data_IF_860485166728
#
_entry.id   IF_860485166728
#
_cell.length_a   1.000
_cell.length_b   1.000
_cell.length_c   1.000
_cell.angle_alpha   90.00
_cell.angle_beta   90.00
_cell.angle_gamma   90.00
#
_symmetry.space_group_name_H-M   'P 1'
#
loop_
_entity.id
_entity.type
_entity.pdbx_description
1 polymer ?
#
# COMPACT_ATOMS: atom_id res chain seq x y z
N UNK A 1 8.57 23.40 15.23
CA UNK A 1 10.43 23.36 15.23
C UNK A 1 10.59 22.79 13.67
N UNK A 2 10.24 23.21 12.03
CA UNK A 2 10.30 22.87 10.95
C UNK A 2 11.95 21.91 11.12
N UNK A 3 12.40 20.50 11.59
CA UNK A 3 13.68 20.20 11.38
C UNK A 3 13.47 19.87 9.02
N UNK A 4 13.49 20.83 8.72
CA UNK A 4 13.90 20.95 7.26
C UNK A 4 15.45 19.58 6.96
N UNK A 5 14.77 18.85 5.82
CA UNK A 5 16.10 17.86 5.42
C UNK A 5 17.08 19.31 5.38
N UNK A 6 18.12 18.98 5.76
CA UNK A 6 19.53 19.31 5.11
C UNK A 6 19.82 18.47 3.72
N UNK A 7 19.93 19.43 2.83
CA UNK A 7 20.78 18.85 1.48
C UNK A 7 21.45 17.84 2.16
N UNK A 8 21.67 17.08 1.79
CA UNK A 8 22.26 15.85 0.98
C UNK A 8 23.81 15.85 0.24
N UNK A 9 24.93 15.67 0.22
CA UNK A 9 25.12 15.52 -0.45
C UNK A 9 24.94 14.46 -2.10
N UNK A 10 25.63 14.63 -3.23
CA UNK A 10 24.95 13.64 -3.90
C UNK A 10 25.77 12.49 -3.96
N UNK A 11 26.69 12.27 -3.67
CA UNK A 11 27.81 11.10 -3.03
C UNK A 11 26.20 10.47 -2.05
N UNK A 12 26.23 11.31 -1.01
CA UNK A 12 25.43 10.69 0.42
C UNK A 12 24.31 10.14 -0.16
N UNK A 13 23.28 10.97 -0.98
CA UNK A 13 22.29 10.53 -1.54
C UNK A 13 22.20 9.34 -2.32
N UNK A 14 23.32 8.86 -2.97
CA UNK A 14 23.28 7.54 -4.03
C UNK A 14 23.77 6.85 -3.02
N UNK A 15 24.67 6.54 -2.32
CA UNK A 15 24.92 5.62 -0.67
C UNK A 15 23.51 5.54 -0.27
N UNK A 16 22.74 6.29 0.43
CA UNK A 16 21.38 5.91 0.39
C UNK A 16 20.08 5.53 -0.20
N UNK A 17 20.12 5.91 -1.23
CA UNK A 17 19.31 5.07 -2.33
C UNK A 17 19.72 3.73 -2.86
N UNK A 18 20.81 3.13 -3.12
CA UNK A 18 21.39 2.01 -2.90
C UNK A 18 21.09 0.93 -1.83
N UNK A 19 21.54 1.73 -0.51
CA UNK A 19 20.68 0.99 0.58
C UNK A 19 19.40 0.88 1.20
N UNK A 20 18.44 1.71 0.46
CA UNK A 20 17.28 1.37 0.26
C UNK A 20 16.98 0.27 -0.44
N UNK A 21 17.16 -0.40 -2.03
CA UNK A 21 17.15 -0.47 -3.08
C UNK A 21 17.66 -2.25 -2.40
N UNK A 22 18.23 -2.11 -1.83
CA UNK A 22 19.53 -3.32 -1.18
C UNK A 22 18.27 -3.98 0.01
N UNK A 23 17.91 -3.30 0.57
CA UNK A 23 16.60 -3.31 1.70
C UNK A 23 15.23 -3.97 0.79
N UNK A 24 15.02 -3.12 0.25
CA UNK A 24 13.62 -3.64 -0.72
C UNK A 24 13.66 -5.01 -1.11
N UNK A 25 14.98 -5.19 -1.86
CA UNK A 25 15.38 -6.51 -2.97
C UNK A 25 15.48 -7.36 -2.04
N UNK A 26 15.81 -7.48 -0.46
CA UNK A 26 15.93 -8.17 0.41
C UNK A 26 14.69 -8.67 0.60
N UNK A 27 13.63 -7.37 1.18
CA UNK A 27 12.44 -7.93 1.74
C UNK A 27 11.37 -8.55 0.35
N UNK A 28 11.40 -8.04 -0.91
CA UNK A 28 10.16 -8.41 -1.84
C UNK A 28 10.84 -9.21 -2.69
N UNK A 29 11.97 -9.72 -2.33
CA UNK A 29 12.99 -10.65 -3.26
C UNK A 29 13.44 -10.01 -4.71
N UNK A 30 12.83 -8.99 -5.23
CA UNK A 30 13.52 -8.11 -5.82
C UNK A 30 12.89 -6.12 -5.70
N UNK A 31 13.80 -5.51 -6.96
CA UNK A 31 13.05 -4.30 -6.70
C UNK A 31 11.62 -4.05 -7.65
N UNK A 32 10.88 -3.37 -6.93
CA UNK A 32 9.08 -3.23 -7.70
C UNK A 32 9.54 -1.86 -8.49
N UNK A 33 8.96 -1.57 -9.89
CA UNK A 33 9.24 -0.77 -10.88
C UNK A 33 9.22 1.06 -10.34
N UNK A 34 7.76 0.79 -9.61
CA UNK A 34 8.06 2.12 -8.56
C UNK A 34 9.55 2.50 -7.80
N UNK A 35 10.27 1.80 -7.29
CA UNK A 35 11.15 1.72 -6.93
C UNK A 35 12.15 1.82 -7.64
N UNK A 36 12.33 1.09 -8.69
CA UNK A 36 13.32 1.25 -9.97
C UNK A 36 13.07 2.63 -10.15
N UNK A 37 11.99 3.05 -10.92
CA UNK A 37 11.64 4.42 -11.77
C UNK A 37 12.44 5.49 -10.50
N UNK A 38 11.55 5.91 -9.31
CA UNK A 38 11.76 7.13 -8.24
C UNK A 38 13.05 6.94 -7.68
N UNK A 39 13.83 5.82 -7.58
CA UNK A 39 15.59 5.91 -7.37
C UNK A 39 16.19 6.82 -8.31
N UNK A 40 15.87 6.96 -9.67
CA UNK A 40 16.40 8.06 -10.26
C UNK A 40 16.04 9.30 -9.86
N UNK A 41 15.54 9.52 -8.99
CA UNK A 41 15.46 10.91 -8.22
C UNK A 41 15.55 11.19 -6.55
N UNK A 42 16.50 10.56 -6.54
CA UNK A 42 16.40 10.78 -4.46
C UNK A 42 15.81 11.73 -3.70
N UNK A 43 15.63 12.64 -4.67
CA UNK A 43 14.74 13.71 -3.62
C UNK A 43 13.47 13.58 -3.49
N UNK A 44 13.12 12.72 -3.92
CA UNK A 44 11.31 12.00 -4.47
C UNK A 44 11.56 10.79 -3.22
N UNK A 45 12.43 9.89 -3.71
CA UNK A 45 12.83 8.46 -3.61
C UNK A 45 13.26 8.12 -2.23
N UNK A 46 13.94 9.24 -1.50
CA UNK A 46 14.20 8.91 -0.11
C UNK A 46 13.32 9.47 1.17
N UNK A 47 12.06 10.47 0.69
CA UNK A 47 10.97 10.87 1.45
C UNK A 47 10.08 9.64 1.34
N UNK A 48 10.08 9.00 0.12
CA UNK A 48 9.00 8.09 -0.21
C UNK A 48 9.24 6.92 0.52
N UNK A 49 10.48 6.17 0.65
CA UNK A 49 11.20 5.28 1.30
C UNK A 49 10.68 5.56 2.86
N UNK A 50 11.19 6.66 3.55
CA UNK A 50 11.09 7.10 4.55
C UNK A 50 9.26 7.27 4.79
N UNK A 51 8.67 7.41 4.36
CA UNK A 51 7.15 7.66 4.94
C UNK A 51 6.91 6.38 4.73
N UNK A 52 6.87 5.08 3.85
CA UNK A 52 6.58 3.24 3.72
C UNK A 52 6.77 2.97 5.16
N UNK A 53 8.19 3.74 5.98
CA UNK A 53 8.95 3.21 7.20
C UNK A 53 8.09 3.73 8.17
N UNK A 54 8.00 5.30 8.08
CA UNK A 54 7.12 5.85 9.06
C UNK A 54 5.92 4.86 9.24
N UNK A 55 5.01 4.39 8.19
CA UNK A 55 3.77 4.14 8.26
C UNK A 55 3.72 2.30 8.82
N UNK A 56 4.42 1.00 8.28
CA UNK A 56 4.86 0.32 8.89
C UNK A 56 5.11 -0.23 9.31
N UNK A 57 6.60 0.62 9.65
CA UNK A 57 7.51 -0.33 10.89
C UNK A 57 7.13 -0.03 11.85
N UNK A 58 6.79 0.87 12.71
CA UNK A 58 6.26 1.71 13.84
C UNK A 58 4.93 0.83 14.52
N UNK A 59 4.75 0.45 15.78
CA UNK A 59 3.68 0.46 16.21
C UNK A 59 3.29 1.60 16.90
N UNK A 60 1.71 2.10 16.52
CA UNK A 60 0.91 3.16 16.83
C UNK A 60 -0.48 2.95 17.63
N UNK A 61 -1.32 3.38 17.14
CA UNK A 61 -2.70 2.89 17.48
C UNK A 61 -3.29 1.56 16.95
N UNK A 62 -2.36 1.06 15.90
CA UNK A 62 -2.29 -0.30 15.45
C UNK A 62 -0.72 -0.78 15.83
N UNK A 63 -0.80 -2.27 15.81
CA UNK A 63 -0.09 -3.25 15.29
C UNK A 63 0.39 -3.55 14.11
N UNK A 64 1.49 -3.75 14.00
CA UNK A 64 1.93 -4.18 12.48
C UNK A 64 1.26 -5.02 11.53
N UNK A 65 1.17 -5.95 12.47
CA UNK A 65 0.04 -7.10 11.83
C UNK A 65 -1.21 -6.36 10.89
N UNK A 66 -2.12 -5.63 12.05
CA UNK A 66 -3.03 -5.05 11.39
C UNK A 66 -3.06 -4.13 10.51
N UNK A 67 -1.87 -3.19 10.78
CA UNK A 67 -1.71 -2.25 9.73
C UNK A 67 -1.26 -3.16 8.44
N UNK A 68 -0.91 -4.40 7.97
CA UNK A 68 -0.35 -4.83 6.99
C UNK A 68 -1.84 -5.44 6.38
N UNK A 69 -2.76 -5.80 7.49
CA UNK A 69 -4.42 -6.17 6.99
C UNK A 69 -4.91 -5.18 6.29
N UNK A 70 -4.88 -4.21 7.09
CA UNK A 70 -5.22 -3.51 6.24
C UNK A 70 -5.14 -2.22 5.14
N UNK A 71 -4.10 -2.51 4.79
CA UNK A 71 -3.06 -2.41 3.46
C UNK A 71 -3.31 -3.39 2.50
N UNK A 72 -3.81 -4.60 2.82
CA UNK A 72 -3.60 -5.73 2.07
C UNK A 72 -5.30 -5.30 1.74
N UNK A 73 -6.71 -5.05 2.91
CA UNK A 73 -7.92 -4.42 2.24
C UNK A 73 -7.93 -3.90 1.34
N UNK A 74 -7.31 -2.56 1.30
CA UNK A 74 -7.04 -1.32 0.29
C UNK A 74 -6.26 -2.14 -1.06
N UNK A 75 -5.42 -2.86 -0.98
CA UNK A 75 -4.82 -3.13 -1.98
C UNK A 75 -5.96 -4.10 -2.75
N UNK A 76 -6.20 -4.99 -2.50
CA UNK A 76 -7.39 -5.97 -2.81
C UNK A 76 -8.74 -5.04 -3.19
N UNK A 77 -9.36 -4.28 -2.95
CA UNK A 77 -10.29 -3.15 -3.12
C UNK A 77 -9.81 -2.56 -4.45
N UNK A 78 -8.68 -2.04 -4.71
CA UNK A 78 -8.67 -1.33 -5.57
C UNK A 78 -7.75 -2.00 -6.81
N UNK A 79 -7.92 -3.28 -6.72
CA UNK A 79 -6.94 -4.55 -7.50
C UNK A 79 -5.43 -4.41 -7.90
N UNK A 80 -4.77 -4.09 -6.92
CA UNK A 80 -3.37 -3.84 -7.20
C UNK A 80 -2.26 -5.20 -6.47
N UNK A 81 -2.46 -6.28 -7.52
CA UNK A 81 -1.94 -7.56 -7.47
C UNK A 81 -0.53 -7.33 -6.86
N UNK A 82 0.23 -7.03 -7.09
CA UNK A 82 1.91 -6.49 -6.48
C UNK A 82 1.42 -6.09 -4.63
N UNK A 83 0.67 -5.28 -4.51
CA UNK A 83 0.40 -4.56 -3.33
C UNK A 83 -0.40 -6.11 -2.24
N UNK A 84 -1.09 -6.24 -3.12
CA UNK A 84 -1.83 -7.75 -2.81
C UNK A 84 -1.24 -8.71 -2.30
N UNK A 85 -0.16 -9.28 -2.86
CA UNK A 85 0.70 -10.34 -2.81
C UNK A 85 1.64 -9.73 -1.58
N UNK A 86 2.35 -8.79 -1.69
CA UNK A 86 3.11 -8.09 -0.75
C UNK A 86 2.70 -8.16 0.86
N UNK A 87 1.36 -7.31 0.66
CA UNK A 87 1.11 -7.19 2.02
C UNK A 87 0.06 -8.30 2.85
N UNK A 88 -0.58 -9.40 1.98
CA UNK A 88 -0.61 -11.16 2.17
C UNK A 88 0.45 -11.41 3.01
N UNK A 89 1.42 -11.60 2.47
CA UNK A 89 2.75 -12.07 2.73
C UNK A 89 3.41 -11.46 4.19
N UNK A 90 3.55 -10.05 4.19
CA UNK A 90 3.92 -9.78 5.35
C UNK A 90 3.04 -9.41 6.67
N UNK A 91 1.69 -9.43 6.42
CA UNK A 91 0.10 -10.06 7.50
C UNK A 91 0.64 -11.22 7.88
N UNK A 92 0.79 -12.16 6.88
CA UNK A 92 1.22 -13.77 7.65
C UNK A 92 2.10 -13.61 8.28
N UNK A 93 3.50 -13.04 7.60
CA UNK A 93 4.78 -13.45 8.51
C UNK A 93 5.03 -12.45 10.03
N UNK A 94 3.75 -11.36 10.22
CA UNK A 94 3.40 -11.06 11.29
C UNK A 94 2.47 -11.76 11.97
N UNK A 95 1.73 -13.07 11.68
CA UNK A 95 1.12 -13.95 12.82
C UNK A 95 -0.40 -14.06 11.99
N UNK A 96 -0.59 -13.18 10.98
CA UNK A 96 -1.90 -13.40 10.56
C UNK A 96 -2.56 -14.59 10.11
N UNK A 97 -3.78 -14.84 10.64
CA UNK A 97 -4.03 -16.60 10.51
C UNK A 97 -4.89 -16.73 8.97
N UNK A 98 -4.86 -17.84 8.02
CA UNK A 98 -5.90 -18.13 7.10
C UNK A 98 -6.74 -17.26 7.16
N UNK A 99 -7.54 -17.59 8.12
CA UNK A 99 -8.76 -17.20 8.54
C UNK A 99 -9.04 -15.47 7.99
N UNK A 100 -8.31 -15.04 9.38
CA UNK A 100 -8.03 -13.23 8.92
C UNK A 100 -7.80 -12.78 7.85
N UNK A 101 -7.07 -13.61 7.35
CA UNK A 101 -6.31 -13.42 5.71
C UNK A 101 -7.80 -13.07 4.67
N UNK A 102 -8.56 -14.58 4.36
CA UNK A 102 -9.54 -14.44 3.78
C UNK A 102 -10.70 -13.61 4.39
N UNK A 103 -11.30 -13.28 5.32
CA UNK A 103 -12.27 -12.40 6.23
C UNK A 103 -11.99 -11.33 5.33
N UNK A 104 -10.96 -10.74 5.35
CA UNK A 104 -10.12 -9.48 4.82
C UNK A 104 -10.57 -9.25 3.06
N UNK A 105 -10.16 -10.59 2.70
CA UNK A 105 -10.08 -10.14 1.37
C UNK A 105 -11.77 -10.30 0.87
N UNK A 106 -13.14 -10.72 1.77
CA UNK A 106 -13.95 -11.12 1.40
C UNK A 106 -14.74 -9.83 1.98
N UNK A 107 -14.16 -8.95 2.79
CA UNK A 107 -14.44 -7.43 3.15
C UNK A 107 -14.46 -6.70 1.82
N UNK A 108 -13.25 -6.56 1.69
CA UNK A 108 -12.61 -6.25 0.55
C UNK A 108 -13.52 -5.88 -0.75
N UNK A 109 -14.02 -7.40 -1.06
CA UNK A 109 -14.67 -7.50 -2.44
C UNK A 109 -15.97 -7.42 -1.99
N UNK A 110 -16.40 -7.34 -1.06
CA UNK A 110 -18.22 -7.01 -1.07
C UNK A 110 -18.08 -4.90 -1.22
N UNK A 111 -16.84 -4.73 -0.54
CA UNK A 111 -16.73 -2.78 -0.66
C UNK A 111 -16.76 -2.47 -1.97
N UNK A 112 -16.15 -3.49 -3.08
CA UNK A 112 -15.41 -2.96 -4.33
C UNK A 112 -17.02 -3.53 -5.34
N UNK A 113 -18.02 -4.76 -4.60
CA UNK A 113 -19.18 -4.82 -5.37
C UNK A 113 -20.27 -3.46 -5.04
N UNK A 114 -20.42 -3.15 -3.78
CA UNK A 114 -21.64 -2.31 -3.37
C UNK A 114 -20.93 -0.83 -4.53
N UNK A 115 -20.00 -0.43 -4.36
CA UNK A 115 -19.19 0.59 -5.25
C UNK A 115 -19.78 0.83 -6.59
N UNK A 116 -19.68 -0.65 -7.71
CA UNK A 116 -19.99 -1.20 -8.60
C UNK A 116 -21.70 -0.53 -8.73
N UNK A 117 -21.95 -1.37 -7.61
CA UNK A 117 -23.80 -1.33 -7.62
C UNK A 117 -24.14 0.04 -7.62
N UNK A 118 -23.46 0.81 -6.93
CA UNK A 118 -24.04 2.28 -6.34
C UNK A 118 -23.71 3.11 -7.63
N UNK A 119 -22.86 2.59 -8.29
CA UNK A 119 -22.86 3.49 -9.79
C UNK A 119 -24.01 3.31 -10.58
N UNK A 120 -24.23 1.48 -11.14
CA UNK A 120 -24.27 1.01 -12.04
C UNK A 120 -26.36 1.34 -11.84
N UNK A 121 -26.50 0.96 -10.35
CA UNK A 121 -28.03 1.10 -10.51
C UNK A 121 -28.61 2.42 -10.29
N UNK A 122 -27.58 3.75 -9.91
CA UNK A 122 -28.05 4.51 -10.44
C UNK A 122 -28.69 4.75 -11.83
N UNK A 123 -27.34 4.52 -12.97
CA UNK A 123 -27.56 4.96 -14.06
C UNK A 123 -29.08 3.62 -15.17
N UNK A 124 -29.17 2.37 -14.09
CA UNK A 124 -30.18 1.69 -14.32
C UNK A 124 -31.88 2.68 -14.22
N UNK A 125 -31.61 3.70 -13.06
CA UNK A 125 -32.99 4.19 -12.44
C UNK A 125 -33.09 5.22 -13.21
N UNK A 126 -31.69 5.95 -13.98
CA UNK A 126 -32.22 6.92 -14.90
C UNK A 126 -32.62 6.59 -15.86
N UNK A 127 -32.13 5.47 -16.46
CA UNK A 127 -33.15 4.67 -18.03
C UNK A 127 -34.16 4.38 -17.59
N UNK A 128 -34.50 3.47 -16.68
CA UNK A 128 -35.72 3.23 -16.73
C UNK A 128 -36.65 4.36 -15.76
N UNK A 129 -36.51 5.53 -15.83
CA UNK A 129 -37.02 6.27 -14.95
C UNK A 129 -37.84 6.27 -13.28
N UNK A 130 -36.70 5.47 -13.09
CA UNK A 130 -37.10 4.77 -11.58
C UNK A 130 -37.04 6.45 -10.36
N UNK A 131 -38.09 6.52 -9.67
CA UNK A 131 -37.82 7.21 -8.45
C UNK A 131 -36.94 6.89 -7.43
N UNK A 132 -35.79 7.01 -7.06
CA UNK A 132 -34.94 7.17 -6.03
C UNK A 132 -35.52 8.33 -4.85
N UNK A 133 -35.40 7.27 -3.42
CA UNK A 133 -35.46 8.09 -1.99
C UNK A 133 -34.51 8.88 -1.87
#
# INVERSE_FOLDING_TARGET
MNRFHVPMTKEEDEKTVERILERVRKVCGFVPVTNQILSERPDLFIPYSSLSGAIFENETKFDKKTKHLLALAAAAAMGSEHCIRNQMRESVTLGATEEEVLEVLVIAAYMGMTRSQSYSFRAYAEQFSRKLE
#
